data_IF_661812207963
#
_entry.id   IF_661812207963
#
_cell.length_a   1.000
_cell.length_b   1.000
_cell.length_c   1.000
_cell.angle_alpha   90.00
_cell.angle_beta   90.00
_cell.angle_gamma   90.00
#
_symmetry.space_group_name_H-M   'P 1'
#
loop_
_entity.id
_entity.type
_entity.pdbx_description
1 polymer ?
#
# COMPACT_ATOMS: atom_id res chain seq x y z
N UNK A 1 14.05 -11.59 -2.33
CA UNK A 1 15.18 -11.76 -1.07
C UNK A 1 13.95 -11.82 0.16
N UNK A 2 14.81 -11.95 1.22
CA UNK A 2 14.08 -12.59 2.45
C UNK A 2 14.28 -11.27 3.14
N UNK A 3 13.25 -10.86 4.50
CA UNK A 3 13.84 -9.72 5.73
C UNK A 3 12.99 -10.65 6.89
N UNK A 4 13.66 -9.93 7.80
CA UNK A 4 13.30 -9.97 9.38
C UNK A 4 11.85 -8.78 9.49
N UNK A 5 11.19 -8.94 10.50
CA UNK A 5 9.78 -8.20 10.69
C UNK A 5 10.26 -6.92 11.28
N UNK A 6 11.09 -6.56 11.52
CA UNK A 6 11.38 -5.28 11.83
C UNK A 6 12.06 -4.66 10.20
N UNK A 7 12.54 -4.77 9.39
CA UNK A 7 13.22 -4.61 8.24
C UNK A 7 11.92 -4.88 7.45
N UNK A 8 11.37 -5.78 7.22
CA UNK A 8 9.35 -5.49 6.68
C UNK A 8 8.78 -4.54 7.02
N UNK A 9 8.72 -3.92 8.25
CA UNK A 9 7.97 -2.72 8.84
C UNK A 9 8.60 -1.65 8.61
N UNK A 10 10.08 -1.51 8.71
CA UNK A 10 10.92 -0.55 8.08
C UNK A 10 10.37 -0.15 6.48
N UNK A 11 10.20 -1.20 5.36
CA UNK A 11 10.30 -0.91 4.24
C UNK A 11 8.72 -0.87 3.87
N UNK A 12 8.12 -0.93 4.43
CA UNK A 12 6.52 -1.11 3.94
C UNK A 12 6.20 0.12 5.12
N UNK A 13 6.96 1.05 5.92
CA UNK A 13 6.58 2.20 6.65
C UNK A 13 4.85 1.41 7.60
N UNK A 14 5.46 0.32 8.22
CA UNK A 14 4.26 -0.18 8.90
C UNK A 14 4.78 -0.23 10.11
N UNK A 15 4.35 -0.79 11.56
CA UNK A 15 4.60 -0.90 12.77
C UNK A 15 4.77 -2.81 12.79
N UNK A 16 5.43 -3.09 13.50
CA UNK A 16 6.22 -4.23 13.41
C UNK A 16 4.74 -5.38 14.00
N UNK A 17 4.00 -4.86 15.18
CA UNK A 17 3.10 -5.03 15.54
C UNK A 17 2.04 -5.52 14.18
N UNK A 18 1.76 -4.76 13.38
CA UNK A 18 0.89 -5.19 12.71
C UNK A 18 1.49 -6.00 11.50
N UNK A 19 2.85 -6.63 11.31
CA UNK A 19 3.26 -7.21 10.21
C UNK A 19 3.69 -8.80 11.24
N UNK A 20 3.19 -8.64 12.60
CA UNK A 20 3.18 -10.08 13.11
C UNK A 20 1.71 -10.53 13.25
N UNK A 21 0.95 -9.61 13.41
CA UNK A 21 -0.91 -9.94 12.86
C UNK A 21 -1.04 -10.49 11.90
N UNK A 22 -0.44 -10.30 10.72
CA UNK A 22 -0.58 -10.33 9.11
C UNK A 22 0.31 -11.96 8.90
N UNK A 23 1.43 -12.24 9.85
CA UNK A 23 1.94 -13.72 10.05
C UNK A 23 0.59 -14.56 10.85
N UNK A 24 0.25 -14.08 11.78
CA UNK A 24 -0.63 -14.25 12.65
C UNK A 24 -1.69 -15.02 11.99
N UNK A 25 -2.18 -14.63 10.91
CA UNK A 25 -3.15 -14.43 9.79
C UNK A 25 -2.89 -15.22 8.78
N UNK A 26 -2.13 -15.94 8.74
CA UNK A 26 -1.19 -16.77 7.64
C UNK A 26 -1.83 -15.34 6.05
N UNK A 27 -1.21 -14.34 6.26
CA UNK A 27 -1.55 -13.26 5.23
C UNK A 27 -0.36 -12.65 4.59
N UNK A 28 0.79 -13.11 5.24
CA UNK A 28 2.30 -12.77 4.06
C UNK A 28 2.37 -14.33 4.39
N UNK A 29 3.42 -14.73 3.47
CA UNK A 29 4.43 -15.93 3.17
C UNK A 29 5.93 -15.62 3.85
N UNK A 30 5.98 -16.31 4.57
CA UNK A 30 6.76 -16.85 5.59
C UNK A 30 7.56 -17.77 5.65
N UNK A 31 8.83 -18.08 5.70
CA UNK A 31 9.90 -19.39 6.35
C UNK A 31 10.50 -18.95 7.69
N UNK A 32 10.41 -19.58 8.49
CA UNK A 32 10.94 -20.14 9.76
C UNK A 32 12.06 -20.61 9.63
N UNK A 33 13.45 -20.07 10.02
CA UNK A 33 15.02 -20.63 9.94
C UNK A 33 15.34 -21.63 11.37
N UNK A 34 14.66 -21.15 12.41
CA UNK A 34 15.14 -21.75 13.68
C UNK A 34 14.66 -20.98 14.62
N UNK A 35 15.48 -19.53 14.62
CA UNK A 35 15.17 -18.64 15.20
C UNK A 35 14.28 -17.08 15.02
N UNK A 36 13.90 -17.30 14.33
CA UNK A 36 13.25 -16.39 13.81
C UNK A 36 12.01 -16.28 12.48
N UNK A 37 10.97 -15.26 11.70
CA UNK A 37 10.29 -15.36 10.80
C UNK A 37 11.11 -14.50 9.79
N UNK A 38 11.34 -14.89 8.90
CA UNK A 38 11.74 -14.18 7.74
C UNK A 38 10.68 -14.09 6.35
N UNK A 39 10.58 -12.91 5.99
CA UNK A 39 9.33 -12.14 5.30
C UNK A 39 10.07 -12.35 3.53
N UNK A 40 8.86 -12.94 2.62
CA UNK A 40 9.52 -12.99 0.91
C UNK A 40 9.48 -11.39 1.05
N UNK A 41 10.06 -10.67 0.36
CA UNK A 41 10.34 -8.97 0.47
C UNK A 41 9.39 -9.43 -1.18
N UNK A 42 9.17 -9.86 -2.17
CA UNK A 42 9.15 -9.95 -3.59
C UNK A 42 7.38 -9.98 -3.29
N UNK A 43 6.66 -10.67 -2.16
CA UNK A 43 5.29 -10.45 -2.30
C UNK A 43 4.33 -9.27 -2.56
N UNK A 44 5.44 -8.19 -1.42
CA UNK A 44 4.83 -6.35 -1.58
C UNK A 44 4.83 -5.95 -2.90
N UNK A 45 5.12 -6.46 -4.02
CA UNK A 45 6.11 -5.62 -5.18
C UNK A 45 4.88 -5.04 -5.79
N UNK A 46 3.50 -6.16 -6.00
CA UNK A 46 1.95 -5.98 -6.37
C UNK A 46 1.34 -5.20 -5.58
N UNK A 47 1.54 -4.93 -4.23
CA UNK A 47 0.97 -4.22 -2.96
C UNK A 47 1.54 -2.64 -3.25
N UNK A 48 2.76 -2.40 -3.68
CA UNK A 48 3.34 -1.30 -3.59
C UNK A 48 3.11 -0.79 -5.15
N UNK A 49 3.15 -1.51 -6.53
CA UNK A 49 2.80 -0.72 -7.41
C UNK A 49 0.95 -0.49 -7.85
N UNK A 50 -0.13 -0.80 -6.75
CA UNK A 50 -1.09 -0.58 -7.03
C UNK A 50 -0.89 0.48 -5.78
N UNK A 51 -0.64 1.11 -5.06
CA UNK A 51 -0.62 1.90 -4.01
C UNK A 51 0.46 3.21 -4.48
N UNK A 52 1.45 2.99 -5.93
CA UNK A 52 1.64 4.28 -6.45
C UNK A 52 0.49 4.38 -7.50
N UNK A 53 0.30 3.97 -7.93
CA UNK A 53 -0.78 3.80 -9.05
C UNK A 53 -2.02 4.67 -8.32
N UNK A 54 -3.10 4.35 -7.09
CA UNK A 54 -3.60 5.16 -6.71
C UNK A 54 -3.01 6.69 -5.96
N UNK A 55 -1.88 6.87 -5.58
CA UNK A 55 -1.47 7.98 -5.30
C UNK A 55 -1.14 8.95 -6.56
N UNK A 56 -0.50 8.41 -7.64
CA UNK A 56 -1.56 9.03 -9.52
C UNK A 56 -2.41 9.26 -9.61
N UNK A 57 -3.57 8.10 -9.31
CA UNK A 57 -5.12 8.91 -10.10
C UNK A 57 -5.48 9.65 -9.26
N UNK A 58 -5.18 9.97 -7.95
CA UNK A 58 -5.37 11.21 -6.90
C UNK A 58 -4.59 12.06 -7.13
N UNK A 59 -3.84 12.40 -7.94
CA UNK A 59 -2.51 13.38 -8.07
C UNK A 59 -3.79 13.80 -9.54
N UNK A 60 -3.73 13.08 -10.39
CA UNK A 60 -4.74 13.42 -11.59
C UNK A 60 -5.92 14.07 -10.91
N UNK A 61 -6.44 13.74 -10.29
CA UNK A 61 -8.03 14.29 -9.67
C UNK A 61 -7.70 15.56 -9.20
N UNK A 62 -7.14 16.02 -8.44
CA UNK A 62 -6.41 17.54 -7.96
C UNK A 62 -5.80 18.43 -8.92
N UNK A 63 -5.72 17.77 -10.08
CA UNK A 63 -5.26 18.35 -11.34
C UNK A 63 -6.57 19.10 -12.09
N UNK A 64 -6.93 17.89 -12.29
CA UNK A 64 -8.44 18.28 -13.22
C UNK A 64 -8.61 19.68 -13.29
N UNK A 65 -8.68 20.27 -13.56
CA UNK A 65 -9.58 21.60 -13.70
C UNK A 65 -10.90 21.49 -13.41
N UNK A 66 -11.44 22.30 -12.08
CA UNK A 66 -13.08 22.06 -12.03
C UNK A 66 -14.23 22.34 -13.14
N UNK A 67 -14.54 21.50 -14.11
CA UNK A 67 -15.38 22.04 -14.82
C UNK A 67 -15.87 23.18 -14.70
N UNK A 68 -16.12 24.21 -15.57
CA UNK A 68 -16.56 25.52 -15.36
C UNK A 68 -18.36 25.48 -15.03
N UNK A 69 -18.79 26.38 -14.07
CA UNK A 69 -19.95 26.39 -13.20
C UNK A 69 -20.45 26.62 -14.94
N UNK A 70 -21.61 25.59 -15.12
CA UNK A 70 -22.60 25.72 -16.10
C UNK A 70 -23.38 26.79 -15.24
N UNK A 71 -23.63 28.01 -15.85
CA UNK A 71 -24.63 29.28 -15.56
C UNK A 71 -25.99 29.01 -16.78
N UNK A 72 -26.31 28.01 -16.30
CA UNK A 72 -27.92 27.39 -16.41
C UNK A 72 -28.88 28.75 -15.47
N UNK A 73 -29.15 29.45 -16.47
CA UNK A 73 -29.74 30.55 -16.65
C UNK A 73 -31.23 29.59 -16.82
N UNK A 74 -31.94 29.13 -15.94
CA UNK A 74 -33.39 28.54 -15.68
C UNK A 74 -34.09 30.06 -17.04
N UNK A 75 -33.74 29.85 -17.73
CA UNK A 75 -34.82 30.63 -18.85
C UNK A 75 -36.57 30.29 -18.96
N UNK A 76 -36.98 30.69 -18.54
CA UNK A 76 -38.68 31.01 -18.38
C UNK A 76 -39.38 29.64 -18.15
#
# INVERSE_FOLDING_TARGET
MYLTVKETAEYLSMPESYIESLIVQNKIRTVHDGEQHLIFKDQFNMHLEQMEKYKKDLADYYNEPIPEDIDVKDED
#
